data_IF_858695910863
#
_entry.id   IF_858695910863
#
_cell.length_a   1.000
_cell.length_b   1.000
_cell.length_c   1.000
_cell.angle_alpha   90.00
_cell.angle_beta   90.00
_cell.angle_gamma   90.00
#
_symmetry.space_group_name_H-M   'P 1'
#
loop_
_entity.id
_entity.type
_entity.pdbx_description
1 polymer ?
#
# COMPACT_ATOMS: atom_id res chain seq x y z
N UNK A 1 -3.00 -10.89 -7.33
CA UNK A 1 -1.40 -9.87 -7.21
C UNK A 1 -0.24 -10.61 -7.14
N UNK A 2 0.99 -10.53 -6.84
CA UNK A 2 1.91 -10.91 -6.78
C UNK A 2 2.86 -9.25 -6.15
N UNK A 3 3.07 -9.61 -4.61
CA UNK A 3 3.70 -8.21 -4.64
C UNK A 3 5.10 -8.81 -3.79
N UNK A 4 6.41 -7.96 -4.21
CA UNK A 4 8.22 -8.27 -3.97
C UNK A 4 8.37 -7.10 -3.00
N UNK A 5 9.11 -7.11 -2.05
CA UNK A 5 10.01 -5.86 -1.11
C UNK A 5 10.72 -6.29 -0.17
N UNK A 6 11.29 -5.06 0.27
CA UNK A 6 12.51 -5.38 1.58
C UNK A 6 11.63 -3.97 1.96
N UNK A 7 11.36 -4.81 3.88
CA UNK A 7 11.10 -3.60 4.50
C UNK A 7 12.25 -3.22 5.79
N UNK A 8 12.54 -2.48 6.47
CA UNK A 8 13.51 -1.93 7.54
C UNK A 8 13.07 -1.84 8.87
N UNK A 9 13.03 -2.64 9.81
CA UNK A 9 12.67 -2.14 11.05
C UNK A 9 13.50 -1.63 12.00
N UNK A 10 12.91 -0.87 12.79
CA UNK A 10 13.38 -0.53 14.56
C UNK A 10 12.46 -0.53 15.38
N UNK A 11 13.10 -1.04 16.38
CA UNK A 11 12.24 -1.39 17.54
C UNK A 11 12.80 -0.90 19.18
N UNK A 12 12.46 0.08 19.45
CA UNK A 12 12.97 0.30 21.03
C UNK A 12 12.85 0.20 21.79
N UNK A 13 13.54 0.44 23.04
CA UNK A 13 13.40 0.06 24.17
C UNK A 13 11.91 -0.24 24.86
N UNK A 14 11.42 0.90 24.23
CA UNK A 14 10.10 1.28 25.41
C UNK A 14 8.81 0.45 24.15
N UNK A 15 8.39 -0.18 25.48
CA UNK A 15 6.99 -1.06 24.54
C UNK A 15 6.18 -0.26 23.75
N UNK A 16 5.87 -0.86 22.48
CA UNK A 16 4.59 -0.12 21.74
C UNK A 16 5.43 0.76 20.59
N UNK A 17 6.99 0.94 21.10
CA UNK A 17 7.12 1.95 20.29
C UNK A 17 8.48 1.33 19.33
N UNK A 18 8.42 1.85 18.21
CA UNK A 18 8.85 1.57 17.05
C UNK A 18 8.96 1.74 15.61
N UNK A 19 9.78 1.58 14.64
CA UNK A 19 9.45 2.00 13.33
C UNK A 19 10.02 1.27 12.11
N UNK A 20 8.96 1.56 11.09
CA UNK A 20 9.49 0.85 9.76
C UNK A 20 9.54 1.35 8.81
N UNK A 21 10.13 1.48 7.92
CA UNK A 21 9.77 1.74 6.55
C UNK A 21 10.30 0.49 5.33
N UNK A 22 9.29 0.83 4.26
CA UNK A 22 9.34 -0.75 3.29
C UNK A 22 9.29 0.35 2.11
N UNK A 23 9.83 -0.62 0.38
CA UNK A 23 9.56 -0.36 -0.68
C UNK A 23 8.74 -1.68 -0.98
N UNK A 24 8.05 -1.81 -1.89
CA UNK A 24 7.45 -3.01 -2.57
C UNK A 24 7.07 -2.62 -3.99
N UNK A 25 7.49 -3.44 -4.95
CA UNK A 25 6.88 -3.37 -6.31
C UNK A 25 5.74 -4.57 -6.38
N UNK A 26 4.32 -4.22 -6.32
CA UNK A 26 3.18 -4.97 -6.55
C UNK A 26 3.05 -5.41 -8.42
N UNK A 27 2.90 -6.42 -8.94
CA UNK A 27 2.35 -6.60 -10.23
C UNK A 27 0.64 -7.34 -9.75
N UNK A 28 0.25 -6.95 -10.87
CA UNK A 28 -1.34 -7.25 -10.31
C UNK A 28 -2.28 -6.67 -11.77
N UNK A 29 -3.50 -6.53 -11.60
CA UNK A 29 -4.57 -6.24 -12.13
C UNK A 29 -5.86 -5.03 -11.34
N UNK A 30 -5.67 -3.88 -11.38
CA UNK A 30 -6.72 -2.62 -11.28
C UNK A 30 -8.22 -2.58 -11.97
N UNK A 31 -9.22 -2.87 -11.84
CA UNK A 31 -10.15 -2.58 -12.47
C UNK A 31 -9.97 -2.91 -13.98
N UNK A 32 -9.64 -4.40 -13.77
CA UNK A 32 -9.12 -4.73 -15.40
C UNK A 32 -8.10 -4.43 -16.06
N UNK A 33 -7.17 -3.55 -15.89
CA UNK A 33 -5.96 -2.72 -16.13
C UNK A 33 -5.04 -3.26 -15.44
N UNK A 34 -4.17 -3.90 -15.75
CA UNK A 34 -2.68 -4.95 -15.83
C UNK A 34 -1.75 -3.74 -16.02
N UNK A 35 -0.71 -4.13 -14.97
CA UNK A 35 0.46 -3.71 -14.83
C UNK A 35 1.15 -3.75 -13.70
N UNK A 36 2.19 -2.94 -13.17
CA UNK A 36 3.01 -2.52 -12.05
C UNK A 36 3.05 -1.58 -11.49
N UNK A 37 3.43 -1.47 -10.32
CA UNK A 37 3.45 -0.11 -9.56
C UNK A 37 4.14 -0.38 -8.28
N UNK A 38 4.94 0.96 -7.36
CA UNK A 38 5.72 0.63 -6.71
C UNK A 38 4.84 1.59 -5.26
N UNK A 39 5.19 0.55 -4.36
CA UNK A 39 4.43 0.92 -2.99
C UNK A 39 5.61 1.68 -2.10
N UNK A 40 5.33 2.75 -1.51
CA UNK A 40 6.38 3.11 -0.11
C UNK A 40 5.32 3.13 1.31
N UNK A 41 6.09 2.60 2.34
CA UNK A 41 5.53 2.54 3.41
C UNK A 41 6.69 3.02 4.53
N UNK A 42 5.80 4.08 5.37
CA UNK A 42 6.51 5.00 6.69
C UNK A 42 5.41 4.50 7.83
N UNK A 43 5.79 3.47 8.31
CA UNK A 43 4.96 3.11 9.78
C UNK A 43 5.73 3.75 11.03
N UNK A 44 4.91 4.50 12.19
CA UNK A 44 5.72 4.45 12.90
C UNK A 44 4.55 4.42 14.63
N UNK A 45 5.21 3.57 15.24
CA UNK A 45 4.49 3.61 17.03
C UNK A 45 4.75 4.36 17.65
N UNK A 46 4.11 5.11 18.56
CA UNK A 46 4.74 6.10 19.08
C UNK A 46 3.63 5.44 20.14
N UNK A 47 4.15 4.67 21.22
CA UNK A 47 3.68 3.83 22.73
C UNK A 47 2.55 3.33 22.47
N UNK A 48 2.51 2.36 21.80
CA UNK A 48 0.82 1.88 20.96
C UNK A 48 0.27 2.90 20.32
N UNK A 49 0.52 4.23 20.13
CA UNK A 49 -0.64 4.64 18.82
C UNK A 49 0.43 4.76 17.70
N UNK A 50 -0.32 4.34 17.04
CA UNK A 50 0.23 4.00 15.10
C UNK A 50 -0.11 5.07 14.36
N UNK A 51 1.13 5.46 13.24
CA UNK A 51 1.29 6.02 11.84
C UNK A 51 1.49 5.24 11.10
N UNK A 52 0.94 5.37 10.10
CA UNK A 52 1.24 4.65 8.46
C UNK A 52 0.85 5.18 7.94
N UNK A 53 1.92 5.59 6.33
CA UNK A 53 1.22 5.96 5.28
C UNK A 53 1.62 4.66 4.07
N UNK A 54 1.18 4.80 3.53
CA UNK A 54 1.19 3.54 2.04
C UNK A 54 1.13 4.49 1.42
N UNK A 55 1.92 5.13 -0.03
CA UNK A 55 1.51 5.97 -1.23
C UNK A 55 2.37 4.74 -2.09
N UNK A 56 1.53 5.29 -3.12
CA UNK A 56 2.31 4.89 -4.31
C UNK A 56 3.53 5.95 -4.55
N UNK A 57 4.51 5.41 -5.24
CA UNK A 57 5.50 5.91 -5.85
C UNK A 57 5.42 6.82 -7.29
N UNK A 58 5.21 7.90 -6.96
CA UNK A 58 4.72 8.42 -8.85
C UNK A 58 5.97 8.35 -9.54
N UNK A 59 5.04 8.29 -10.49
CA UNK A 59 5.36 7.34 -12.26
C UNK A 59 5.75 5.68 -11.94
N UNK A 60 5.48 5.44 -10.85
CA UNK A 60 6.10 3.71 -10.93
C UNK A 60 5.30 2.81 -11.49
N UNK A 61 4.11 3.22 -12.23
CA UNK A 61 3.21 2.48 -12.96
C UNK A 61 3.50 2.51 -14.34
N UNK A 62 3.62 1.02 -14.55
CA UNK A 62 4.07 0.30 -16.01
C UNK A 62 2.74 -0.05 -16.58
N UNK A 63 2.55 -0.14 -17.97
CA UNK A 63 1.67 -0.79 -18.56
C UNK A 63 0.28 -0.15 -18.69
N UNK A 64 -0.91 -0.92 -18.59
CA UNK A 64 -2.17 0.21 -18.44
C UNK A 64 -2.64 0.70 -17.14
N UNK A 65 -1.32 0.81 -15.90
CA UNK A 65 -1.20 1.31 -15.16
C UNK A 65 -0.23 3.04 -14.81
N UNK A 66 0.37 3.04 -16.04
CA UNK A 66 1.09 4.66 -16.18
C UNK A 66 0.02 5.71 -15.79
N UNK A 67 1.08 6.38 -14.78
CA UNK A 67 0.43 7.52 -14.27
C UNK A 67 -0.85 7.33 -12.97
N UNK A 68 -0.81 5.98 -12.66
CA UNK A 68 -1.30 5.99 -10.81
C UNK A 68 -0.95 6.38 -10.23
N UNK A 69 -1.89 7.30 -9.27
CA UNK A 69 -1.29 7.87 -8.13
C UNK A 69 -2.20 7.57 -7.00
N UNK A 70 -2.16 7.26 -6.19
CA UNK A 70 -2.82 7.06 -4.92
C UNK A 70 -2.27 6.75 -3.35
N UNK A 71 -2.56 6.27 -2.38
CA UNK A 71 -2.25 6.06 -1.06
C UNK A 71 -3.01 4.47 -0.42
N UNK A 72 -2.68 3.67 -0.05
CA UNK A 72 -3.68 2.54 0.40
C UNK A 72 -3.73 3.32 2.12
N UNK A 73 -4.56 2.54 2.97
CA UNK A 73 -5.47 2.33 3.68
C UNK A 73 -5.65 1.61 4.51
N UNK A 74 -4.90 1.05 5.70
CA UNK A 74 -4.99 -0.31 6.06
C UNK A 74 -6.10 -0.14 7.29
N UNK A 75 -7.41 -0.33 7.62
CA UNK A 75 -7.74 -0.56 9.45
C UNK A 75 -7.52 -1.63 9.74
N UNK A 76 -6.99 -1.98 11.18
CA UNK A 76 -6.95 -3.05 11.39
C UNK A 76 -7.65 -3.20 12.42
N UNK A 77 -8.84 -4.26 12.63
CA UNK A 77 -9.81 -4.59 13.40
C UNK A 77 -9.95 -5.51 14.32
N UNK A 78 -9.17 -6.31 15.44
CA UNK A 78 -8.59 -7.31 16.16
C UNK A 78 -7.48 -7.87 14.88
N UNK A 79 -7.90 -9.03 14.39
CA UNK A 79 -6.88 -10.15 13.88
C UNK A 79 -7.30 -9.64 12.08
N UNK A 80 -8.10 -8.76 12.00
CA UNK A 80 -8.62 -8.99 10.45
C UNK A 80 -7.71 -7.53 9.95
N UNK A 81 -7.06 -7.54 9.00
CA UNK A 81 -6.59 -6.44 8.15
C UNK A 81 -7.27 -6.17 7.11
N UNK A 82 -7.96 -4.96 6.96
CA UNK A 82 -9.00 -4.45 5.72
C UNK A 82 -8.07 -3.31 4.96
N UNK A 83 -7.88 -3.48 3.92
CA UNK A 83 -7.05 -2.72 3.04
C UNK A 83 -7.92 -1.99 1.83
N UNK A 84 -7.85 -0.53 2.05
CA UNK A 84 -8.91 0.99 1.30
C UNK A 84 -7.14 0.85 0.28
N UNK A 85 -7.83 0.97 -1.11
CA UNK A 85 -6.98 1.39 -2.45
C UNK A 85 -7.54 2.64 -2.71
N UNK A 86 -7.06 4.51 -2.39
CA UNK A 86 -7.76 4.91 -2.77
C UNK A 86 -6.47 6.03 -4.02
N UNK A 87 -7.24 5.25 -5.33
CA UNK A 87 -6.41 6.05 -6.38
C UNK A 87 -6.94 6.45 -7.47
N UNK A 88 -6.37 7.18 -8.39
CA UNK A 88 -6.35 7.93 -9.86
C UNK A 88 -5.92 7.08 -10.83
N UNK A 89 -6.57 6.88 -11.87
CA UNK A 89 -5.70 6.68 -13.29
C UNK A 89 -5.88 7.52 -14.15
N UNK A 90 -4.94 7.80 -15.00
CA UNK A 90 -5.75 8.35 -16.50
C UNK A 90 -6.83 7.91 -17.11
N UNK A 91 -7.71 8.20 -17.33
CA UNK A 91 -8.75 7.71 -18.71
C UNK A 91 -9.68 6.89 -18.47
N UNK A 92 -10.02 6.91 -16.84
CA UNK A 92 -10.59 6.48 -16.11
C UNK A 92 -12.13 6.98 -15.80
N UNK A 93 -12.95 6.31 -16.73
CA UNK A 93 -14.38 7.27 -16.48
C UNK A 93 -15.06 6.71 -15.29
N UNK A 94 -15.46 7.08 -14.48
CA UNK A 94 -15.44 6.81 -12.89
C UNK A 94 -16.59 6.00 -12.78
N UNK A 95 -16.08 4.75 -11.31
CA UNK A 95 -17.49 4.73 -10.48
C UNK A 95 -17.07 3.97 -9.37
N UNK A 96 -16.15 4.58 -8.34
CA UNK A 96 -16.81 4.18 -6.55
C UNK A 96 -14.86 3.77 -6.21
N UNK A 97 -14.96 3.08 -5.14
CA UNK A 97 -13.46 3.06 -4.56
C UNK A 97 -13.46 1.51 -4.82
N UNK A 98 -12.36 1.01 -5.83
CA UNK A 98 -12.39 0.04 -6.27
C UNK A 98 -11.46 -1.32 -5.14
N UNK A 99 -12.20 -2.39 -5.11
CA UNK A 99 -11.66 -3.13 -3.56
C UNK A 99 -9.99 -3.74 -4.29
N UNK A 100 -9.39 -3.18 -2.80
CA UNK A 100 -7.96 -2.84 -2.98
C UNK A 100 -7.52 -4.36 -3.49
N UNK A 101 -6.78 -4.80 -4.41
CA UNK A 101 -6.34 -5.71 -4.37
C UNK A 101 -5.79 -6.74 -3.73
N UNK A 102 -6.08 -8.07 -3.19
CA UNK A 102 -5.70 -8.56 -2.14
C UNK A 102 -4.59 -9.06 -2.67
N UNK A 103 -3.79 -8.53 -1.50
CA UNK A 103 -2.03 -8.64 -1.50
C UNK A 103 -2.32 -10.19 -0.96
N UNK A 104 -1.37 -10.90 -1.40
CA UNK A 104 -0.88 -12.66 -0.89
C UNK A 104 -0.34 -12.14 0.27
N UNK A 105 -1.98 -12.84 1.25
CA UNK A 105 -0.74 -13.05 2.83
C UNK A 105 0.48 -14.15 2.52
N UNK A 106 1.49 -13.47 2.68
CA UNK A 106 2.80 -14.35 2.91
C UNK A 106 2.81 -14.53 4.67
#
# INVERSE_FOLDING_TARGET
AESRGTMLTAVSPVDGSAGYVAIERVEGTLEGRRGSFVLQHAGLMDRGVPELRIVVVPDSGTEALQGLAGRMVVEIAGEEHRYEFEYTLPGGDGEGPGDAPQLPRG
#
